data_IF_392704993269
#
_entry.id   IF_392704993269
#
_cell.length_a   1.000
_cell.length_b   1.000
_cell.length_c   1.000
_cell.angle_alpha   90.00
_cell.angle_beta   90.00
_cell.angle_gamma   90.00
#
_symmetry.space_group_name_H-M   'P 1'
#
loop_
_entity.id
_entity.type
_entity.pdbx_description
1 polymer ?
#
# COMPACT_ATOMS: atom_id res chain seq x y z
N UNK A 1 21.31 -46.03 0.69
CA UNK A 1 20.79 -45.76 -0.59
C UNK A 1 19.39 -45.16 -0.06
N UNK A 2 19.12 -43.88 -0.25
CA UNK A 2 19.64 -42.66 -0.98
C UNK A 2 19.47 -41.60 -0.37
N UNK A 3 20.03 -40.56 0.14
CA UNK A 3 19.80 -39.09 0.59
C UNK A 3 20.05 -38.61 -0.90
N UNK A 4 18.81 -37.67 -1.28
CA UNK A 4 19.16 -37.24 -2.51
C UNK A 4 17.82 -36.45 -2.74
N UNK A 5 18.26 -35.16 -2.90
CA UNK A 5 17.50 -33.77 -2.62
C UNK A 5 16.37 -33.25 -2.95
N UNK A 6 15.78 -32.07 -3.01
CA UNK A 6 16.06 -30.51 -3.46
C UNK A 6 14.35 -30.66 -3.95
N UNK A 7 13.28 -30.59 -3.74
CA UNK A 7 11.85 -29.73 -4.13
C UNK A 7 12.52 -28.62 -3.88
N UNK A 8 13.07 -27.55 -4.72
CA UNK A 8 13.25 -26.38 -5.51
C UNK A 8 11.88 -26.06 -5.46
N UNK A 9 11.35 -24.97 -4.64
CA UNK A 9 10.17 -24.15 -4.76
C UNK A 9 9.52 -23.95 -6.37
N UNK A 10 8.77 -23.69 -7.11
CA UNK A 10 8.69 -23.61 -8.59
C UNK A 10 8.06 -22.17 -8.06
N UNK A 11 8.94 -21.31 -8.83
CA UNK A 11 8.12 -19.91 -9.00
C UNK A 11 6.90 -19.13 -8.44
N UNK A 12 7.76 -18.72 -7.47
CA UNK A 12 7.12 -17.27 -6.98
C UNK A 12 7.27 -16.24 -8.15
N UNK A 13 6.40 -16.51 -9.66
CA UNK A 13 6.30 -15.83 -10.89
C UNK A 13 5.33 -14.32 -10.15
N UNK A 14 6.28 -13.50 -9.65
CA UNK A 14 5.76 -11.98 -10.04
C UNK A 14 4.89 -11.81 -10.88
N UNK A 15 3.15 -12.28 -10.92
CA UNK A 15 2.94 -11.86 -11.79
C UNK A 15 2.34 -10.93 -11.38
N UNK A 16 2.80 -10.13 -12.76
CA UNK A 16 2.75 -8.87 -13.03
C UNK A 16 1.78 -8.15 -12.86
N UNK A 17 1.37 -6.75 -11.75
CA UNK A 17 0.23 -6.28 -11.48
C UNK A 17 -0.60 -6.04 -12.76
N UNK A 18 -2.02 -6.89 -12.76
CA UNK A 18 -3.10 -6.90 -13.69
C UNK A 18 -2.75 -5.38 -14.10
N UNK A 19 -2.83 -5.65 -15.72
CA UNK A 19 -2.51 -4.17 -16.50
C UNK A 19 -3.81 -3.81 -16.84
N UNK A 20 -5.28 -4.52 -15.80
CA UNK A 20 -6.62 -4.21 -15.49
C UNK A 20 -6.55 -2.47 -14.41
N UNK A 21 -5.44 -2.64 -13.14
CA UNK A 21 -5.52 -1.78 -12.42
C UNK A 21 -4.87 -0.15 -13.36
N UNK A 22 -4.65 -0.58 -14.53
CA UNK A 22 -4.04 1.34 -15.59
C UNK A 22 -5.48 0.87 -16.24
N UNK A 23 -6.43 0.35 -16.92
CA UNK A 23 -7.65 0.03 -17.51
C UNK A 23 -8.24 1.01 -16.75
N UNK A 24 -8.47 0.65 -15.56
CA UNK A 24 -9.67 2.04 -14.36
C UNK A 24 -9.21 3.39 -14.76
N UNK A 25 -8.01 3.43 -15.22
CA UNK A 25 -7.68 5.38 -15.82
C UNK A 25 -8.40 5.63 -17.13
N UNK A 26 -9.00 4.91 -17.78
CA UNK A 26 -9.56 4.91 -19.07
C UNK A 26 -11.33 4.84 -19.15
N UNK A 27 -11.69 5.29 -18.43
CA UNK A 27 -13.09 5.70 -18.48
C UNK A 27 -13.13 7.31 -18.63
N UNK A 28 -13.47 7.05 -19.69
CA UNK A 28 -13.88 8.66 -20.34
C UNK A 28 -14.55 9.65 -19.48
N UNK A 29 -13.81 10.34 -18.98
CA UNK A 29 -14.27 11.61 -18.56
C UNK A 29 -14.54 12.55 -19.73
N UNK A 30 -15.86 12.48 -20.33
CA UNK A 30 -16.68 13.51 -21.41
C UNK A 30 -16.51 14.92 -20.50
N UNK A 31 -16.00 15.90 -20.93
CA UNK A 31 -15.76 17.23 -20.41
C UNK A 31 -17.05 17.30 -21.19
N UNK A 32 -18.13 17.72 -20.32
CA UNK A 32 -19.58 17.95 -20.63
C UNK A 32 -19.38 19.53 -20.81
N UNK A 33 -19.25 20.24 -22.06
CA UNK A 33 -19.02 21.62 -22.41
C UNK A 33 -20.24 22.06 -22.12
N UNK A 34 -20.06 23.49 -21.27
CA UNK A 34 -21.25 24.25 -20.99
C UNK A 34 -21.87 25.37 -21.98
N UNK A 35 -22.87 25.18 -22.36
CA UNK A 35 -23.12 25.90 -23.19
C UNK A 35 -23.81 27.52 -22.66
N UNK A 36 -23.01 28.61 -23.00
CA UNK A 36 -23.98 29.73 -23.50
C UNK A 36 -24.48 30.97 -22.16
N UNK A 37 -23.86 31.75 -21.68
CA UNK A 37 -24.44 33.09 -21.06
C UNK A 37 -23.81 34.13 -22.10
N UNK A 38 -23.97 35.29 -22.55
CA UNK A 38 -23.62 36.20 -23.36
C UNK A 38 -22.97 37.39 -22.25
N UNK A 39 -22.11 38.21 -22.88
CA UNK A 39 -22.02 39.77 -22.70
C UNK A 39 -20.69 39.87 -22.05
N UNK A 40 -19.79 40.79 -22.63
CA UNK A 40 -18.49 41.77 -22.10
C UNK A 40 -17.38 41.66 -22.20
N UNK A 41 -16.77 41.87 -23.16
CA UNK A 41 -15.26 41.95 -23.50
C UNK A 41 -14.79 43.15 -22.59
N UNK A 42 -14.13 41.78 -21.83
CA UNK A 42 -13.32 41.62 -20.96
C UNK A 42 -12.33 41.12 -21.63
N UNK A 43 -10.85 41.71 -21.56
CA UNK A 43 -9.76 40.94 -22.16
C UNK A 43 -9.01 39.71 -21.38
N UNK A 44 -8.69 38.45 -22.35
CA UNK A 44 -8.52 37.62 -21.27
C UNK A 44 -6.72 37.99 -20.98
N UNK A 45 -7.18 38.06 -19.32
CA UNK A 45 -5.97 38.14 -18.69
C UNK A 45 -5.52 36.74 -18.68
N UNK A 46 -4.16 37.09 -19.32
CA UNK A 46 -2.92 36.07 -19.63
C UNK A 46 -3.09 35.13 -17.73
N UNK A 47 -3.58 33.97 -17.73
CA UNK A 47 -3.45 33.38 -16.50
C UNK A 47 -1.76 33.74 -15.99
N UNK A 48 -1.63 34.23 -15.03
CA UNK A 48 -0.04 34.38 -14.61
C UNK A 48 0.63 33.40 -14.73
N UNK A 49 1.51 33.00 -15.63
CA UNK A 49 2.21 31.83 -15.08
C UNK A 49 2.21 31.16 -13.95
N UNK A 50 1.51 30.14 -13.25
CA UNK A 50 1.53 29.80 -11.74
C UNK A 50 2.81 29.63 -11.45
N UNK A 51 3.36 29.78 -10.05
CA UNK A 51 4.77 29.31 -9.48
C UNK A 51 4.78 27.93 -10.04
N UNK A 52 5.76 26.90 -9.76
CA UNK A 52 5.82 25.63 -9.50
C UNK A 52 5.47 25.25 -8.50
N UNK A 53 5.81 25.74 -7.36
CA UNK A 53 4.53 25.32 -5.71
C UNK A 53 3.18 25.56 -5.93
N UNK A 54 2.78 26.35 -6.46
CA UNK A 54 1.09 26.55 -7.02
C UNK A 54 0.79 25.35 -7.93
N UNK A 55 1.59 25.35 -8.63
CA UNK A 55 1.41 23.72 -9.63
C UNK A 55 0.88 22.70 -9.16
N UNK A 56 2.29 22.27 -7.60
CA UNK A 56 2.00 21.26 -7.51
C UNK A 56 1.22 21.19 -6.23
N UNK A 57 0.69 22.29 -5.62
CA UNK A 57 -0.54 22.30 -4.65
C UNK A 57 -1.84 21.63 -5.59
N UNK A 58 -2.23 22.29 -6.31
CA UNK A 58 -3.00 22.10 -7.17
C UNK A 58 -3.00 20.74 -7.86
N UNK A 59 -2.31 20.09 -7.97
CA UNK A 59 -2.17 18.59 -8.55
C UNK A 59 -2.26 17.79 -7.15
N UNK A 60 -1.93 18.01 -6.26
CA UNK A 60 -1.86 17.44 -4.95
C UNK A 60 -3.64 17.54 -4.39
N UNK A 61 -4.47 18.57 -4.44
CA UNK A 61 -5.52 18.50 -4.13
C UNK A 61 -6.48 18.20 -4.88
N UNK A 62 -6.32 17.40 -6.15
CA UNK A 62 -7.04 16.87 -6.80
C UNK A 62 -7.37 15.87 -6.49
N UNK A 63 -9.00 15.20 -6.53
CA UNK A 63 -9.29 13.92 -6.45
C UNK A 63 -8.18 12.75 -6.55
N UNK A 64 -8.20 12.75 -7.68
CA UNK A 64 -7.00 11.52 -8.36
C UNK A 64 -5.78 11.37 -7.53
N UNK A 65 -5.00 12.69 -6.92
CA UNK A 65 -4.12 12.35 -6.22
C UNK A 65 -4.58 12.09 -5.54
N UNK A 66 -5.32 12.77 -4.48
CA UNK A 66 -5.84 11.76 -2.87
C UNK A 66 -5.94 10.26 -3.10
N UNK A 67 -6.76 10.10 -3.85
CA UNK A 67 -7.33 8.79 -3.76
C UNK A 67 -6.36 7.85 -4.25
N UNK A 68 -5.44 7.95 -5.37
CA UNK A 68 -4.29 7.13 -5.53
C UNK A 68 -3.37 7.09 -4.48
N UNK A 69 -2.93 8.23 -3.81
CA UNK A 69 -2.28 8.36 -2.29
C UNK A 69 -2.80 7.57 -1.15
N UNK A 70 -3.76 7.26 -1.28
CA UNK A 70 -4.67 6.69 -0.33
C UNK A 70 -4.94 5.32 -0.45
N UNK A 71 -4.86 5.02 -1.77
CA UNK A 71 -4.68 3.60 -1.77
C UNK A 71 -3.24 3.10 -1.90
N UNK A 72 -2.29 3.48 -2.26
CA UNK A 72 -1.03 3.84 -1.76
C UNK A 72 0.02 3.40 -0.36
N UNK A 73 -1.07 4.10 0.27
CA UNK A 73 -0.91 3.98 2.06
C UNK A 73 -1.34 2.81 2.51
N UNK A 74 -3.23 2.73 1.90
CA UNK A 74 -3.66 1.03 2.85
C UNK A 74 -2.57 0.11 1.71
N UNK A 75 -2.16 -0.37 1.32
CA UNK A 75 -1.31 -1.13 0.60
C UNK A 75 -0.24 -1.37 1.26
N UNK A 76 0.12 -0.30 1.79
CA UNK A 76 1.95 -0.47 2.30
C UNK A 76 1.00 -0.87 3.79
N UNK A 77 0.04 -0.31 5.01
CA UNK A 77 -0.16 -0.60 5.65
C UNK A 77 -0.70 -2.56 5.93
N UNK A 78 -1.46 -3.07 4.51
CA UNK A 78 -2.04 -4.26 4.17
C UNK A 78 -0.65 -4.98 4.10
N UNK A 79 0.54 -4.76 3.84
CA UNK A 79 1.73 -5.52 3.59
C UNK A 79 2.19 -5.32 4.95
N UNK A 80 2.30 -4.99 5.98
CA UNK A 80 2.55 -4.37 7.14
C UNK A 80 2.08 -5.82 8.16
N UNK A 81 0.60 -5.02 7.77
CA UNK A 81 -0.24 -6.05 8.86
C UNK A 81 -0.17 -7.75 8.50
N UNK A 82 0.25 -8.22 7.18
CA UNK A 82 0.45 -9.29 7.01
C UNK A 82 1.88 -9.81 7.33
N UNK A 83 2.75 -9.35 7.52
CA UNK A 83 4.13 -9.16 8.18
C UNK A 83 3.72 -9.41 9.91
N UNK A 84 2.70 -9.01 10.50
CA UNK A 84 2.48 -8.87 11.79
C UNK A 84 1.88 -10.62 11.99
N UNK A 85 0.81 -10.80 11.11
CA UNK A 85 0.06 -11.65 11.61
C UNK A 85 0.64 -13.14 11.19
N UNK A 86 2.02 -12.84 10.17
CA UNK A 86 3.01 -14.41 9.87
C UNK A 86 3.69 -14.34 11.09
N UNK A 87 4.52 -12.82 11.74
CA UNK A 87 4.75 -13.12 13.44
C UNK A 87 4.00 -13.93 14.40
N UNK A 88 2.79 -13.57 14.01
CA UNK A 88 1.88 -13.89 15.25
C UNK A 88 1.86 -15.74 15.22
N UNK A 89 1.66 -15.70 14.14
CA UNK A 89 1.75 -17.53 13.89
C UNK A 89 2.66 -18.11 14.83
N UNK A 90 3.83 -17.56 14.75
CA UNK A 90 4.87 -17.85 15.47
C UNK A 90 5.32 -18.25 16.56
N UNK A 91 4.28 -17.33 17.00
CA UNK A 91 4.38 -17.35 19.07
C UNK A 91 3.56 -17.95 19.85
N UNK A 92 4.15 -18.80 20.93
CA UNK A 92 3.28 -19.72 21.93
C UNK A 92 2.76 -18.87 22.39
N UNK A 93 1.23 -19.23 22.07
CA UNK A 93 0.30 -18.05 23.27
C UNK A 93 -1.09 -19.78 24.00
N UNK A 94 -1.34 -19.68 24.75
CA UNK A 94 -2.69 -19.98 25.24
C UNK A 94 -3.62 -19.46 25.41
N UNK A 95 -5.05 -19.48 25.33
CA UNK A 95 -5.55 -20.35 23.61
C UNK A 95 -4.54 -20.43 22.32
N UNK A 96 -4.33 -21.02 21.25
CA UNK A 96 -3.62 -20.69 20.29
C UNK A 96 -3.99 -19.93 19.05
N UNK A 97 -5.65 -19.42 19.48
CA UNK A 97 -6.00 -18.63 19.23
C UNK A 97 -6.34 -17.19 19.87
N UNK A 98 -5.44 -16.79 20.95
CA UNK A 98 -5.81 -15.87 21.49
C UNK A 98 -5.39 -14.48 20.75
N UNK A 99 -5.91 -13.20 20.90
CA UNK A 99 -5.83 -12.01 19.55
C UNK A 99 -4.61 -11.40 21.34
N UNK A 100 -3.83 -11.23 20.32
CA UNK A 100 -2.65 -9.76 20.49
C UNK A 100 -2.83 -8.69 19.82
N UNK A 101 -2.27 -8.01 20.90
CA UNK A 101 -1.81 -6.28 20.32
C UNK A 101 -0.97 -6.64 19.72
N UNK A 102 -0.95 -5.55 18.76
CA UNK A 102 0.78 -5.14 17.70
C UNK A 102 2.46 -5.07 19.18
N UNK A 103 1.64 -4.44 19.98
CA UNK A 103 2.64 -4.74 21.47
C UNK A 103 3.22 -5.43 21.73
N UNK A 104 1.99 -6.49 22.32
CA UNK A 104 1.81 -8.02 23.09
C UNK A 104 2.90 -8.98 21.58
N UNK A 105 2.32 -8.59 20.87
CA UNK A 105 3.06 -9.33 19.45
C UNK A 105 5.01 -9.36 19.76
N UNK A 106 5.19 -7.60 19.53
CA UNK A 106 6.69 -7.16 19.86
C UNK A 106 7.23 -7.50 20.75
N UNK A 107 6.84 -7.57 22.04
CA UNK A 107 7.14 -7.89 23.46
C UNK A 107 7.27 -9.54 23.04
N UNK A 108 6.26 -10.34 23.07
CA UNK A 108 6.51 -11.77 22.86
C UNK A 108 7.50 -12.22 21.84
N UNK A 109 8.15 -11.68 20.64
CA UNK A 109 8.71 -12.02 19.90
C UNK A 109 10.23 -11.72 20.39
N UNK A 110 10.41 -11.26 21.09
CA UNK A 110 11.79 -10.56 21.70
C UNK A 110 11.64 -11.75 22.85
N UNK A 111 10.54 -11.76 23.92
CA UNK A 111 11.03 -13.01 24.80
C UNK A 111 10.64 -14.18 24.49
N UNK A 112 10.25 -14.35 23.65
CA UNK A 112 10.45 -16.14 22.93
C UNK A 112 11.91 -16.32 21.88
N UNK A 113 12.28 -15.06 21.45
CA UNK A 113 13.89 -15.27 20.85
C UNK A 113 14.53 -15.38 22.05
N UNK A 114 14.46 -14.66 23.01
CA UNK A 114 15.62 -14.97 24.14
C UNK A 114 15.94 -15.92 24.78
N UNK A 115 14.02 -16.66 25.25
CA UNK A 115 13.99 -18.08 25.65
C UNK A 115 14.66 -19.04 24.90
N UNK A 116 14.80 -19.32 23.29
CA UNK A 116 15.25 -20.34 22.31
C UNK A 116 16.64 -20.30 22.60
N UNK A 117 17.03 -18.67 22.30
CA UNK A 117 18.66 -18.74 22.93
C UNK A 117 18.96 -19.67 23.86
N UNK A 118 18.41 -19.00 25.17
CA UNK A 118 18.70 -19.82 26.38
C UNK A 118 18.66 -21.94 26.35
N UNK A 119 17.74 -21.79 25.62
CA UNK A 119 17.25 -23.67 25.70
C UNK A 119 18.75 -24.20 24.73
N UNK A 120 19.37 -23.43 23.86
CA UNK A 120 20.27 -23.53 22.75
C UNK A 120 21.74 -23.44 23.38
N UNK A 121 22.00 -22.50 24.27
CA UNK A 121 23.09 -22.66 24.89
C UNK A 121 23.33 -23.23 25.92
N UNK A 122 22.49 -24.34 26.47
CA UNK A 122 22.47 -25.32 27.99
C UNK A 122 22.80 -26.27 26.94
#
# INVERSE_FOLDING_TARGET
MMLSPDQTDPDLTWTQPDTECLNVMRVECVAHEPLGAEDGKTRALVPAALTREEKRRRRRATAKYRSAHATRERIRVEAFNIAFAELRKLLPTLPPDKKLSKIEILRLAICYISYLNHVLDV
#
